data_IF_972922498557
#
_entry.id   IF_972922498557
#
_cell.length_a   1.000
_cell.length_b   1.000
_cell.length_c   1.000
_cell.angle_alpha   90.00
_cell.angle_beta   90.00
_cell.angle_gamma   90.00
#
_symmetry.space_group_name_H-M   'P 1'
#
loop_
_entity.id
_entity.type
_entity.pdbx_description
1 polymer ?
#
# COMPACT_ATOMS: atom_id res chain seq x y z
N UNK A 1 0.86 -37.46 2.34
CA UNK A 1 -0.87 -36.93 3.63
C UNK A 1 -1.46 -36.00 3.21
N UNK A 2 -2.52 -35.90 2.25
CA UNK A 2 -3.18 -34.38 1.97
C UNK A 2 -3.21 -33.64 2.97
N UNK A 3 -2.90 -32.53 3.23
CA UNK A 3 -2.83 -31.69 4.45
C UNK A 3 -4.21 -30.84 4.17
N UNK A 4 -5.92 -31.06 4.88
CA UNK A 4 -6.81 -30.37 4.61
C UNK A 4 -6.44 -29.62 5.64
N UNK A 5 -7.14 -28.00 5.35
CA UNK A 5 -7.27 -27.28 5.55
C UNK A 5 -8.92 -26.39 5.14
N UNK A 6 -9.25 -25.96 6.63
CA UNK A 6 -10.76 -25.78 6.86
C UNK A 6 -10.87 -24.48 6.93
N UNK A 7 -11.17 -23.61 5.80
CA UNK A 7 -11.89 -22.00 5.89
C UNK A 7 -13.18 -21.53 5.51
N UNK A 8 -14.08 -23.08 5.99
CA UNK A 8 -15.49 -22.59 5.30
C UNK A 8 -16.33 -21.63 6.52
N UNK A 9 -17.28 -21.08 5.60
CA UNK A 9 -18.27 -20.34 6.89
C UNK A 9 -17.24 -18.99 7.28
N UNK A 10 -16.12 -18.65 7.18
CA UNK A 10 -15.19 -17.85 7.51
C UNK A 10 -15.32 -16.02 7.08
N UNK A 11 -14.87 -15.26 7.30
CA UNK A 11 -13.99 -13.66 6.79
C UNK A 11 -13.00 -14.02 6.41
N UNK A 12 -12.50 -13.67 5.42
CA UNK A 12 -11.09 -13.69 5.11
C UNK A 12 -10.50 -12.53 4.20
N UNK A 13 -11.90 -11.37 4.21
CA UNK A 13 -11.71 -10.21 3.28
C UNK A 13 -10.04 -9.35 3.77
N UNK A 14 -9.38 -9.22 2.64
CA UNK A 14 -8.09 -8.77 2.51
C UNK A 14 -7.19 -9.27 2.80
N UNK A 15 -7.30 -10.54 3.11
CA UNK A 15 -5.78 -11.93 3.12
C UNK A 15 -5.56 -12.04 2.12
N UNK A 16 -4.11 -12.61 2.50
CA UNK A 16 -3.04 -12.91 1.65
C UNK A 16 -3.17 -14.57 1.83
N UNK A 17 -3.07 -15.07 0.95
CA UNK A 17 -2.80 -16.59 0.97
C UNK A 17 -1.56 -17.11 0.05
N UNK A 18 -0.87 -16.23 -0.51
CA UNK A 18 0.24 -16.54 -1.55
C UNK A 18 1.25 -17.22 -0.57
N UNK A 19 1.37 -16.95 0.96
CA UNK A 19 2.55 -17.65 1.36
C UNK A 19 2.15 -19.07 2.11
N UNK A 20 0.55 -19.28 1.85
CA UNK A 20 0.11 -20.80 3.15
C UNK A 20 0.18 -22.06 1.59
N UNK A 21 -0.38 -21.08 0.52
CA UNK A 21 -0.50 -22.53 -0.34
C UNK A 21 0.83 -22.41 -1.41
N UNK A 22 1.75 -22.76 -1.38
CA UNK A 22 3.35 -23.08 -1.80
C UNK A 22 3.10 -24.16 -3.24
N UNK A 23 3.09 -23.58 -4.37
CA UNK A 23 3.40 -24.39 -5.40
C UNK A 23 4.10 -26.12 -4.88
N UNK A 24 3.36 -27.00 -5.12
CA UNK A 24 4.09 -28.37 -4.92
C UNK A 24 3.89 -28.97 -3.59
N UNK A 25 2.72 -28.54 -3.09
CA UNK A 25 2.52 -28.55 -1.42
C UNK A 25 1.00 -29.27 -1.32
N UNK A 26 1.00 -30.47 -1.24
CA UNK A 26 -0.44 -31.08 -1.10
C UNK A 26 -1.46 -30.89 0.04
N UNK A 27 -1.36 -29.14 -0.21
CA UNK A 27 -2.81 -29.27 0.40
C UNK A 27 -4.40 -28.68 0.20
N UNK A 28 -5.17 -29.58 0.75
CA UNK A 28 -6.40 -29.06 0.20
C UNK A 28 -7.03 -28.34 1.18
N UNK A 29 -8.04 -27.05 0.50
CA UNK A 29 -8.05 -26.16 0.56
C UNK A 29 -9.68 -25.80 0.73
N UNK A 30 -10.61 -25.81 1.64
CA UNK A 30 -12.00 -25.73 1.52
C UNK A 30 -12.33 -24.20 2.39
N UNK A 31 -13.10 -23.30 1.09
CA UNK A 31 -13.56 -21.92 2.05
C UNK A 31 -14.72 -22.19 1.59
N UNK A 32 -15.72 -22.99 1.42
CA UNK A 32 -17.28 -22.95 0.78
C UNK A 32 -18.09 -21.70 1.95
N UNK A 33 -18.51 -21.21 1.66
CA UNK A 33 -19.57 -20.17 2.00
C UNK A 33 -18.83 -18.61 2.58
N UNK A 34 -17.55 -18.75 2.68
CA UNK A 34 -16.64 -17.81 3.16
C UNK A 34 -16.41 -16.57 2.38
N UNK A 35 -15.92 -15.02 3.01
CA UNK A 35 -16.17 -13.92 2.06
C UNK A 35 -14.38 -13.80 1.78
N UNK A 36 -14.23 -13.47 0.68
CA UNK A 36 -13.00 -13.41 0.33
C UNK A 36 -13.18 -12.12 -0.81
N UNK A 37 -12.84 -11.08 -0.54
CA UNK A 37 -13.13 -9.76 -0.89
C UNK A 37 -11.79 -9.48 -0.88
N UNK A 38 -11.00 -8.98 -2.23
CA UNK A 38 -9.69 -8.22 -2.02
C UNK A 38 -8.57 -9.26 -1.78
N UNK A 39 -8.80 -10.35 -1.59
CA UNK A 39 -8.08 -11.43 -1.21
C UNK A 39 -6.56 -11.86 -1.88
N UNK A 40 -5.48 -12.24 -1.86
CA UNK A 40 -4.20 -12.35 -2.71
C UNK A 40 -4.22 -13.96 -2.35
N UNK A 41 -4.27 -14.58 -3.82
CA UNK A 41 -3.89 -15.78 -4.25
C UNK A 41 -2.78 -15.95 -5.05
N UNK A 42 -2.20 -15.06 -5.56
CA UNK A 42 -1.03 -14.85 -6.63
C UNK A 42 0.09 -16.13 -6.54
N UNK A 43 -0.36 -17.01 -7.41
CA UNK A 43 1.15 -17.74 -7.59
C UNK A 43 0.33 -18.93 -6.61
N UNK A 44 -0.53 -19.15 -6.10
CA UNK A 44 -0.76 -20.20 -5.03
C UNK A 44 -1.19 -21.31 -5.85
N UNK A 45 -0.56 -23.03 -4.64
CA UNK A 45 -1.27 -23.82 -5.29
C UNK A 45 -2.73 -24.58 -4.74
N UNK A 46 -4.01 -24.25 -5.28
CA UNK A 46 -5.01 -24.18 -5.15
C UNK A 46 -6.02 -25.38 -5.66
N UNK A 47 -5.34 -26.45 -6.32
CA UNK A 47 -5.14 -27.95 -6.85
C UNK A 47 -6.20 -28.55 -6.26
N UNK A 48 -7.77 -29.39 -6.80
CA UNK A 48 -9.04 -29.13 -6.07
C UNK A 48 -9.37 -28.50 -5.16
N UNK A 49 -8.75 -27.15 -4.48
CA UNK A 49 -9.86 -26.23 -3.74
C UNK A 49 -10.98 -26.02 -4.12
N UNK A 50 -11.80 -26.30 -2.58
CA UNK A 50 -13.40 -25.72 -2.72
C UNK A 50 -13.98 -24.27 -2.06
N UNK A 51 -13.99 -23.59 -3.54
CA UNK A 51 -14.61 -22.20 -3.37
C UNK A 51 -16.31 -22.09 -3.87
N UNK A 52 -16.80 -23.28 -3.01
CA UNK A 52 -18.21 -23.34 -3.61
C UNK A 52 -19.24 -22.54 -3.16
N UNK A 53 -20.07 -21.48 -2.97
CA UNK A 53 -20.78 -20.43 -2.37
C UNK A 53 -20.23 -19.57 -1.79
N UNK A 54 -18.99 -19.74 -2.03
CA UNK A 54 -18.63 -17.96 -1.78
C UNK A 54 -18.67 -16.81 -2.54
N UNK A 55 -18.45 -15.85 -1.49
CA UNK A 55 -18.66 -14.24 -2.21
C UNK A 55 -17.32 -13.96 -2.54
N UNK A 56 -16.71 -13.55 -3.57
CA UNK A 56 -15.61 -12.68 -3.94
C UNK A 56 -15.98 -11.81 -4.73
N UNK A 57 -15.02 -11.02 -4.26
CA UNK A 57 -15.44 -9.29 -4.76
C UNK A 57 -14.34 -8.49 -4.55
N UNK A 58 -14.73 -6.90 -4.65
CA UNK A 58 -13.88 -5.98 -4.28
C UNK A 58 -14.26 -5.35 -2.96
N UNK A 59 -13.54 -4.95 -1.38
CA UNK A 59 -13.78 -4.67 -0.38
C UNK A 59 -14.06 -2.65 -0.57
N UNK A 60 -15.23 -2.41 -1.33
CA UNK A 60 -15.73 -1.08 -2.29
C UNK A 60 -14.57 -0.52 -0.87
N UNK A 61 -15.07 -0.48 0.32
CA UNK A 61 -14.72 0.60 1.71
C UNK A 61 -13.04 0.78 1.39
N UNK A 62 -12.73 -0.23 1.56
CA UNK A 62 -11.21 -0.08 1.58
C UNK A 62 -10.32 0.22 0.27
N UNK A 63 -11.45 -0.30 -0.98
CA UNK A 63 -10.20 0.72 -2.78
C UNK A 63 -10.77 1.91 -1.97
N UNK A 64 -11.63 2.18 -2.05
CA UNK A 64 -12.28 3.88 -1.98
C UNK A 64 -11.23 4.43 -0.83
N UNK A 65 -11.07 3.72 0.36
CA UNK A 65 -10.47 4.87 1.40
C UNK A 65 -8.85 4.82 0.67
N UNK A 66 -7.86 3.81 0.31
CA UNK A 66 -6.99 3.63 -0.38
C UNK A 66 -6.58 5.09 -1.81
N UNK A 67 -7.58 4.87 -2.09
CA UNK A 67 -7.91 6.01 -3.40
C UNK A 67 -7.87 7.57 -2.93
N UNK A 68 -8.84 7.72 -2.03
CA UNK A 68 -9.24 8.87 -1.19
C UNK A 68 -7.41 9.05 -0.86
N UNK A 69 -6.93 8.49 -0.46
CA UNK A 69 -5.52 8.53 0.84
C UNK A 69 -4.69 8.83 -0.78
N UNK A 70 -4.81 8.27 -1.65
CA UNK A 70 -3.68 8.80 -2.64
C UNK A 70 -3.97 10.03 -3.30
N UNK A 71 -5.14 10.07 -3.43
CA UNK A 71 -5.95 11.65 -4.21
C UNK A 71 -5.38 13.14 -3.53
N UNK A 72 -5.79 12.49 -2.25
CA UNK A 72 -5.61 13.69 -1.32
C UNK A 72 -4.37 14.06 -1.18
N UNK A 73 -3.21 12.95 -1.46
CA UNK A 73 -1.82 13.53 -1.28
C UNK A 73 -1.17 14.18 -2.65
N UNK A 74 -2.04 13.87 -3.77
CA UNK A 74 -1.49 14.55 -4.94
C UNK A 74 -2.25 16.03 -5.05
N UNK A 75 -3.34 16.05 -4.21
CA UNK A 75 -4.19 17.21 -4.71
C UNK A 75 -4.28 18.42 -3.28
N UNK A 76 -3.74 17.69 -1.87
CA UNK A 76 -3.31 18.81 -0.63
C UNK A 76 -1.59 18.29 -0.57
N UNK A 77 -1.02 17.64 -0.91
CA UNK A 77 0.57 17.39 -0.28
C UNK A 77 1.49 17.75 -1.13
N UNK A 78 1.24 17.67 -2.59
CA UNK A 78 1.91 17.97 -3.34
C UNK A 78 2.05 19.79 -3.10
N UNK A 79 0.79 20.52 -2.97
CA UNK A 79 1.18 21.82 -3.37
C UNK A 79 1.44 22.71 -1.85
N UNK A 80 1.57 22.04 -0.24
CA UNK A 80 1.23 22.25 0.33
C UNK A 80 2.82 22.26 0.86
N UNK A 81 3.46 21.03 0.11
CA UNK A 81 4.70 21.04 -0.10
C UNK A 81 5.53 21.86 -0.18
N UNK A 82 5.30 22.39 -1.79
CA UNK A 82 5.89 23.46 -2.55
C UNK A 82 5.53 24.99 -1.69
N UNK A 83 4.05 25.18 -0.75
CA UNK A 83 3.86 26.17 -0.45
C UNK A 83 5.14 26.52 1.16
N UNK A 84 5.12 25.29 1.94
CA UNK A 84 5.91 25.23 2.48
C UNK A 84 7.76 25.64 2.06
N UNK A 85 8.13 24.79 1.13
CA UNK A 85 8.89 25.55 0.68
C UNK A 85 9.25 27.13 0.12
N UNK A 86 8.14 27.16 -0.68
CA UNK A 86 8.30 28.85 -0.97
C UNK A 86 8.28 29.75 0.20
N UNK A 87 7.58 29.14 1.45
CA UNK A 87 8.00 30.74 2.87
C UNK A 87 8.47 30.30 3.35
N UNK A 88 9.51 28.86 3.18
CA UNK A 88 10.92 28.64 3.74
C UNK A 88 12.11 29.87 3.28
N UNK A 89 11.69 29.81 2.01
CA UNK A 89 12.86 30.75 1.49
C UNK A 89 12.66 32.57 1.76
N UNK A 90 11.17 32.80 2.01
CA UNK A 90 10.83 34.07 2.88
C UNK A 90 10.96 34.80 3.82
N UNK A 91 10.77 33.33 4.96
CA UNK A 91 10.71 33.71 6.26
C UNK A 91 11.80 33.55 7.29
N UNK A 92 12.23 32.47 7.08
CA UNK A 92 13.71 31.50 7.60
C UNK A 92 14.81 32.36 7.24
N UNK A 93 15.36 32.99 6.78
CA UNK A 93 16.57 33.91 5.67
C UNK A 93 17.32 33.18 4.74
N UNK A 94 16.97 32.55 4.28
CA UNK A 94 17.16 32.44 2.82
C UNK A 94 16.54 33.06 1.32
N UNK A 95 16.09 34.09 1.81
CA UNK A 95 15.24 35.01 0.56
C UNK A 95 16.22 35.72 -0.46
N UNK A 96 14.86 35.98 -1.34
CA UNK A 96 15.46 36.88 -2.70
C UNK A 96 15.94 38.42 -2.40
N UNK A 97 17.16 37.75 -2.60
CA UNK A 97 18.57 38.79 -2.40
C UNK A 97 19.49 38.41 -1.24
N UNK A 98 19.66 37.62 -0.60
CA UNK A 98 21.21 36.37 0.15
C UNK A 98 20.70 35.46 -0.93
N UNK A 99 22.69 35.03 -1.42
CA UNK A 99 22.69 33.92 -2.41
C UNK A 99 21.74 32.46 -1.77
N UNK A 100 21.35 32.09 -2.26
CA UNK A 100 20.35 30.55 -2.18
C UNK A 100 21.91 29.80 -1.81
N UNK A 101 21.72 29.70 -0.17
CA UNK A 101 22.65 28.50 0.59
C UNK A 101 22.27 27.90 0.26
N UNK A 102 22.68 26.45 -0.58
CA UNK A 102 22.37 25.14 -0.48
C UNK A 102 22.05 24.17 0.40
N UNK A 103 22.87 24.21 1.09
CA UNK A 103 22.79 23.62 2.41
C UNK A 103 22.01 24.64 3.81
N UNK A 104 20.83 25.22 3.34
CA UNK A 104 19.59 25.88 3.79
C UNK A 104 18.62 24.77 4.10
N UNK A 105 18.50 23.58 3.57
CA UNK A 105 18.15 22.21 3.77
C UNK A 105 18.78 21.55 5.38
N UNK A 106 20.01 21.53 5.39
CA UNK A 106 20.72 21.07 6.23
C UNK A 106 20.59 21.86 7.86
N UNK A 107 20.77 23.23 7.25
CA UNK A 107 20.30 24.22 8.77
C UNK A 107 18.27 24.04 9.14
N UNK A 108 18.09 23.57 8.00
CA UNK A 108 16.43 23.57 8.48
C UNK A 108 15.38 22.51 7.68
N UNK A 109 16.08 21.20 7.89
CA UNK A 109 15.70 19.78 7.20
C UNK A 109 14.31 19.37 7.80
N UNK A 110 15.09 19.42 9.10
CA UNK A 110 13.74 18.36 10.05
C UNK A 110 12.14 18.94 10.75
N UNK A 111 12.26 19.90 10.68
CA UNK A 111 10.88 20.81 11.12
C UNK A 111 9.95 20.97 9.72
N UNK A 112 10.30 20.52 8.61
CA UNK A 112 9.23 20.40 7.71
C UNK A 112 9.00 19.02 7.38
N UNK A 113 10.06 18.72 7.15
CA UNK A 113 9.85 16.85 6.74
C UNK A 113 9.38 16.56 7.08
N UNK A 114 9.56 16.82 9.24
CA UNK A 114 8.68 15.94 10.28
C UNK A 114 7.00 16.34 9.97
N UNK A 115 6.95 17.68 9.96
CA UNK A 115 5.42 18.31 9.52
C UNK A 115 4.66 17.78 8.77
N UNK A 116 5.07 17.22 7.74
CA UNK A 116 4.83 16.54 6.30
C UNK A 116 4.70 15.33 6.81
N UNK A 117 6.04 14.22 7.11
CA UNK A 117 5.53 13.21 7.47
C UNK A 117 4.52 12.85 8.31
N UNK A 118 4.44 13.59 9.77
CA UNK A 118 3.20 13.48 10.38
C UNK A 118 2.17 13.68 9.78
N UNK A 119 1.32 14.54 8.97
CA UNK A 119 0.40 14.86 8.12
C UNK A 119 -0.16 13.58 7.55
N UNK A 120 0.86 12.99 6.75
CA UNK A 120 1.04 11.88 5.93
C UNK A 120 0.71 10.22 6.54
N UNK A 121 1.45 10.03 8.19
CA UNK A 121 1.41 8.94 8.41
C UNK A 121 0.38 8.34 9.60
N UNK A 122 -0.30 9.30 9.88
CA UNK A 122 -1.73 9.96 11.30
C UNK A 122 -2.94 9.28 10.73
N UNK A 123 -3.36 8.25 10.22
CA UNK A 123 -4.54 8.09 9.93
C UNK A 123 -5.60 8.38 11.11
N UNK A 124 -4.68 8.84 12.38
CA UNK A 124 -5.78 9.36 13.43
C UNK A 124 -5.34 10.64 13.80
N UNK A 125 -6.75 11.27 13.16
CA UNK A 125 -6.41 12.91 13.67
C UNK A 125 -6.11 13.31 14.77
N UNK A 126 -6.45 12.47 15.70
CA UNK A 126 -6.21 12.79 17.52
C UNK A 126 -4.60 13.02 17.84
N UNK A 127 -3.50 12.09 17.58
CA UNK A 127 -1.89 11.95 17.31
C UNK A 127 -1.44 13.13 16.19
N UNK A 128 -2.24 13.80 15.32
CA UNK A 128 -1.71 14.90 14.75
C UNK A 128 -2.36 16.03 15.19
N UNK A 129 -3.08 16.26 15.91
CA UNK A 129 -3.17 17.39 17.05
C UNK A 129 -2.45 17.75 18.08
N UNK A 130 -1.84 16.32 18.82
CA UNK A 130 -1.12 17.04 19.86
C UNK A 130 0.33 16.88 19.18
N UNK A 131 0.91 16.52 18.09
CA UNK A 131 1.91 16.77 17.52
C UNK A 131 1.74 17.86 16.75
N UNK A 132 1.05 18.67 16.42
CA UNK A 132 0.83 20.46 15.63
C UNK A 132 0.88 20.99 17.20
N UNK A 133 0.16 20.57 18.50
CA UNK A 133 0.58 21.51 19.41
C UNK A 133 1.72 21.71 19.94
N UNK A 134 2.87 20.45 19.89
CA UNK A 134 3.87 20.26 20.62
C UNK A 134 5.00 21.24 19.58
N UNK A 135 4.90 20.91 18.30
CA UNK A 135 5.54 21.92 17.38
C UNK A 135 5.00 24.33 17.86
N UNK A 136 3.70 23.91 17.50
CA UNK A 136 3.43 25.39 18.60
C UNK A 136 3.95 25.89 19.47
N UNK A 137 3.75 24.70 20.51
CA UNK A 137 4.53 25.33 21.98
C UNK A 137 5.83 25.68 21.45
N UNK A 138 6.50 24.64 21.09
CA UNK A 138 8.23 24.70 20.70
C UNK A 138 8.46 26.34 20.26
N UNK A 139 7.58 26.86 18.78
CA UNK A 139 7.64 27.90 18.40
C UNK A 139 7.05 28.97 19.10
N UNK A 140 6.26 28.72 20.48
CA UNK A 140 6.13 29.48 21.41
C UNK A 140 7.18 30.14 22.50
N UNK A 141 7.63 28.82 22.97
CA UNK A 141 8.84 28.83 23.84
C UNK A 141 9.87 29.61 23.40
N UNK A 142 10.29 29.40 21.95
CA UNK A 142 11.49 30.18 21.22
C UNK A 142 11.11 31.75 21.63
N UNK A 143 9.85 32.07 21.19
CA UNK A 143 9.29 33.89 21.20
C UNK A 143 9.59 34.05 22.44
N UNK A 144 10.04 33.61 23.90
CA UNK A 144 9.60 34.08 25.33
C UNK A 144 10.81 34.02 25.46
N UNK A 145 11.90 33.40 25.56
CA UNK A 145 13.11 33.27 26.06
C UNK A 145 13.88 32.89 25.14
N UNK A 146 15.47 33.66 24.97
CA UNK A 146 16.80 32.86 23.95
C UNK A 146 17.31 31.82 24.43
N UNK A 147 17.40 31.97 26.01
CA UNK A 147 18.61 30.69 26.80
C UNK A 147 17.59 29.49 27.14
N UNK A 148 16.24 29.44 27.44
CA UNK A 148 15.23 28.21 28.02
C UNK A 148 15.09 27.76 25.82
N UNK A 149 15.20 28.66 25.03
CA UNK A 149 15.11 27.70 23.81
C UNK A 149 16.00 26.85 23.45
N UNK A 150 17.58 26.77 24.29
CA UNK A 150 18.38 26.02 23.73
C UNK A 150 18.11 24.77 24.60
N UNK A 151 18.04 24.71 25.58
CA UNK A 151 18.20 23.32 26.20
C UNK A 151 16.45 22.59 26.10
N UNK A 152 15.44 23.52 25.95
CA UNK A 152 14.16 22.62 25.85
C UNK A 152 14.04 22.24 24.31
N UNK A 153 14.12 23.15 23.08
CA UNK A 153 14.62 23.27 22.01
C UNK A 153 15.06 22.24 21.80
N UNK A 154 16.21 21.36 22.28
CA UNK A 154 17.39 20.58 21.49
C UNK A 154 16.53 18.81 22.20
N UNK A 155 15.83 19.37 23.24
CA UNK A 155 14.78 17.85 23.95
C UNK A 155 13.90 17.76 23.10
N UNK A 156 13.39 19.23 22.75
CA UNK A 156 12.21 18.86 21.85
C UNK A 156 12.54 18.18 20.50
N UNK A 157 13.57 19.00 19.61
CA UNK A 157 14.40 18.41 18.63
C UNK A 157 14.18 16.84 18.39
N UNK A 158 14.92 16.72 19.85
CA UNK A 158 15.20 15.13 19.69
C UNK A 158 13.93 14.23 19.78
N UNK A 159 12.88 14.52 20.64
CA UNK A 159 12.12 14.20 20.14
C UNK A 159 11.01 14.01 18.93
N UNK A 160 10.61 15.23 18.39
CA UNK A 160 10.31 15.84 17.42
C UNK A 160 10.94 14.21 16.30
N UNK A 161 12.18 14.29 16.44
CA UNK A 161 13.12 12.94 15.23
C UNK A 161 13.06 11.67 16.02
N UNK A 162 12.56 11.40 17.00
CA UNK A 162 12.10 10.04 17.05
C UNK A 162 10.35 9.63 17.05
N UNK A 163 9.87 10.87 17.04
CA UNK A 163 8.40 10.96 16.50
C UNK A 163 8.71 10.86 15.05
N UNK A 164 9.02 11.05 13.97
CA UNK A 164 9.02 10.76 13.10
C UNK A 164 9.53 9.67 12.45
N UNK A 165 10.67 9.70 13.48
CA UNK A 165 11.22 7.86 12.58
C UNK A 165 10.52 7.27 13.11
N UNK A 166 9.49 7.06 13.71
CA UNK A 166 8.42 6.36 14.22
C UNK A 166 7.53 6.52 13.37
N UNK A 167 6.90 7.80 12.72
CA UNK A 167 5.68 7.65 12.04
C UNK A 167 6.41 7.15 10.44
N UNK A 168 7.60 7.52 10.01
CA UNK A 168 8.06 7.04 8.71
C UNK A 168 8.20 5.52 8.61
N UNK A 169 8.40 4.47 10.13
CA UNK A 169 8.50 3.16 10.20
C UNK A 169 6.97 2.66 10.19
N UNK A 170 5.90 3.30 10.59
CA UNK A 170 4.46 3.19 11.10
C UNK A 170 3.85 3.44 9.11
N UNK A 171 4.53 4.63 8.83
CA UNK A 171 4.00 4.42 7.53
C UNK A 171 3.96 3.39 6.65
N UNK A 172 5.42 3.10 6.71
CA UNK A 172 5.98 1.81 5.83
C UNK A 172 5.34 0.62 5.81
N UNK A 173 5.42 0.18 7.31
CA UNK A 173 4.15 -0.73 7.51
C UNK A 173 2.99 -1.00 6.92
N UNK A 174 2.60 0.00 7.12
CA UNK A 174 0.46 0.52 6.59
C UNK A 174 0.60 0.94 5.07
N UNK A 175 2.39 1.13 4.41
CA UNK A 175 2.32 0.78 2.85
C UNK A 175 2.08 2.43 2.11
N UNK A 176 1.91 3.20 3.56
CA UNK A 176 1.38 4.83 3.34
C UNK A 176 1.58 5.53 1.98
N UNK A 177 1.77 5.71 1.12
CA UNK A 177 1.82 7.12 0.23
C UNK A 177 2.94 8.35 0.38
N UNK A 178 2.43 8.80 1.49
CA UNK A 178 3.40 9.94 2.07
C UNK A 178 4.47 9.52 2.17
N UNK A 179 5.11 7.74 3.10
CA UNK A 179 6.47 7.63 2.77
C UNK A 179 7.23 7.97 1.95
N UNK A 180 6.79 7.36 0.64
CA UNK A 180 7.43 7.57 -1.04
C UNK A 180 8.16 8.90 -1.11
N UNK A 181 6.41 10.21 -1.03
CA UNK A 181 6.77 11.64 -0.83
C UNK A 181 7.88 11.85 -0.23
N UNK A 182 7.98 11.51 0.93
CA UNK A 182 9.04 11.93 2.16
C UNK A 182 10.56 11.73 1.42
N UNK A 183 10.76 10.49 0.74
CA UNK A 183 12.20 10.09 0.74
C UNK A 183 12.20 10.82 -0.79
N UNK A 184 11.02 11.11 -1.32
CA UNK A 184 11.18 12.05 -2.60
C UNK A 184 11.51 13.22 -2.68
N UNK A 185 10.92 14.22 -1.70
CA UNK A 185 11.45 15.46 -1.73
C UNK A 185 12.97 15.03 -0.96
N UNK A 186 13.43 14.67 0.31
CA UNK A 186 15.03 14.20 0.36
C UNK A 186 15.93 13.95 -0.90
N UNK A 187 15.37 13.09 -1.46
CA UNK A 187 16.01 12.76 -3.01
C UNK A 187 16.29 14.41 -3.64
N UNK A 188 15.21 14.83 -4.04
CA UNK A 188 15.29 15.93 -4.57
C UNK A 188 16.33 17.02 -4.01
N UNK A 189 15.89 17.42 -2.75
CA UNK A 189 16.42 18.96 -2.10
C UNK A 189 18.20 17.81 -2.53
N UNK A 190 18.29 17.12 -1.98
CA UNK A 190 20.04 16.43 -2.13
C UNK A 190 20.55 16.46 -3.34
N UNK A 191 20.06 16.43 -4.49
CA UNK A 191 20.10 16.30 -6.07
C UNK A 191 20.91 17.82 -6.50
N UNK A 192 19.69 19.11 -5.54
CA UNK A 192 19.78 20.19 -5.63
C UNK A 192 20.96 20.97 -5.29
N UNK A 193 21.67 19.98 -4.37
CA UNK A 193 22.79 20.45 -3.35
C UNK A 193 23.83 20.10 -4.25
N UNK A 194 23.92 19.10 -4.82
CA UNK A 194 25.02 18.11 -5.47
C UNK A 194 25.55 19.14 -6.43
N UNK A 195 23.86 19.54 -7.18
CA UNK A 195 24.60 20.30 -7.96
C UNK A 195 24.82 21.79 -8.02
N UNK A 196 24.52 22.37 -6.74
CA UNK A 196 24.70 24.20 -6.77
C UNK A 196 26.56 23.41 -5.72
N UNK A 197 26.64 22.54 -4.56
CA UNK A 197 27.92 22.61 -4.84
C UNK A 197 28.96 22.16 -5.43
N UNK A 198 28.56 21.59 -6.69
CA UNK A 198 29.50 21.34 -7.89
C UNK A 198 30.01 22.92 -8.59
N UNK A 199 28.51 22.79 -9.29
CA UNK A 199 28.49 24.16 -9.86
C UNK A 199 28.93 25.53 -9.75
N UNK A 200 28.19 26.21 -8.32
CA UNK A 200 28.57 27.70 -7.78
C UNK A 200 29.81 26.87 -6.59
N UNK A 201 29.57 26.47 -5.92
CA UNK A 201 30.91 26.50 -4.68
C UNK A 201 32.10 26.03 -5.45
N UNK A 202 32.07 24.98 -6.22
CA UNK A 202 33.21 24.03 -6.51
C UNK A 202 33.75 22.86 -5.48
N UNK A 203 32.71 22.99 -4.66
CA UNK A 203 33.19 21.96 -3.81
C UNK A 203 33.19 20.54 -3.97
N UNK A 204 33.95 19.77 -4.45
CA UNK A 204 33.39 18.38 -4.71
C UNK A 204 33.51 16.93 -3.74
N UNK A 205 33.79 17.71 -2.74
CA UNK A 205 33.70 16.94 -1.74
C UNK A 205 32.15 16.59 -1.50
N UNK A 206 31.52 18.25 -0.77
CA UNK A 206 30.00 17.62 -0.71
C UNK A 206 29.31 17.58 -1.86
N UNK A 207 29.66 17.20 -3.14
CA UNK A 207 29.10 17.52 -3.93
C UNK A 207 28.88 15.59 -4.00
N UNK A 208 30.04 15.15 -4.39
CA UNK A 208 29.99 13.69 -3.82
C UNK A 208 28.96 13.16 -2.42
N UNK A 209 28.93 13.94 -1.64
CA UNK A 209 28.47 12.76 -0.39
C UNK A 209 26.62 13.29 -0.59
N UNK A 210 26.47 14.29 -1.21
CA UNK A 210 24.72 14.54 -1.54
C UNK A 210 24.57 13.93 -2.67
N UNK A 211 25.43 13.80 -3.56
CA UNK A 211 25.07 12.58 -4.45
C UNK A 211 24.70 11.09 -4.11
N UNK A 212 25.79 10.82 -3.40
CA UNK A 212 25.21 9.38 -2.28
C UNK A 212 24.08 9.84 -1.58
N UNK A 213 23.53 11.02 -0.65
CA UNK A 213 22.66 10.61 -0.38
C UNK A 213 21.75 11.27 -1.15
N UNK A 214 21.09 10.99 -2.52
CA UNK A 214 19.68 11.06 -3.48
C UNK A 214 19.72 9.88 -3.93
N UNK A 215 20.78 8.56 -3.94
CA UNK A 215 20.65 7.22 -4.12
C UNK A 215 19.59 6.70 -2.85
N UNK A 216 20.02 6.96 -1.96
CA UNK A 216 19.41 6.27 -0.78
C UNK A 216 17.94 7.01 -0.80
N UNK A 217 17.53 7.96 -0.38
CA UNK A 217 16.02 8.28 -0.99
C UNK A 217 15.68 8.12 -1.88
N UNK A 218 16.15 7.81 -3.12
CA UNK A 218 14.87 7.33 -4.22
C UNK A 218 14.94 5.82 -4.40
N UNK A 219 15.27 4.90 -3.94
CA UNK A 219 15.58 3.66 -3.58
C UNK A 219 14.07 3.50 -2.77
N UNK A 220 14.34 4.43 -1.33
CA UNK A 220 13.25 4.31 -0.19
C UNK A 220 12.11 4.59 -1.09
N UNK A 221 12.23 6.16 -1.49
CA UNK A 221 10.65 6.20 -2.03
C UNK A 221 10.40 5.10 -3.05
N UNK A 222 11.16 4.73 -4.36
CA UNK A 222 10.72 3.78 -5.04
C UNK A 222 9.58 2.70 -4.53
N UNK A 223 10.82 2.18 -3.74
CA UNK A 223 9.74 0.81 -2.19
C UNK A 223 8.75 1.14 -1.85
N UNK A 224 8.68 2.71 -1.45
CA UNK A 224 7.29 2.94 -0.49
C UNK A 224 6.14 2.66 -1.56
N UNK A 225 6.91 3.21 -2.65
CA UNK A 225 5.21 3.66 -3.99
C UNK A 225 5.24 2.23 -4.69
N UNK A 226 5.85 1.47 -4.36
CA UNK A 226 5.99 0.07 -4.99
C UNK A 226 4.88 -0.33 -4.02
N UNK A 227 5.19 -0.11 -2.94
CA UNK A 227 4.13 -0.99 -1.61
C UNK A 227 2.85 -0.33 -1.85
N UNK A 228 2.42 0.32 -1.58
CA UNK A 228 1.39 1.47 -1.67
C UNK A 228 0.84 1.28 -2.86
N UNK A 229 1.20 1.13 -3.98
CA UNK A 229 0.29 0.52 -5.41
C UNK A 229 0.11 -0.92 -5.32
N UNK A 230 0.80 -1.85 -4.80
CA UNK A 230 0.32 -3.05 -4.64
C UNK A 230 -0.86 -3.18 -3.83
N UNK A 231 -0.60 -2.68 -2.40
CA UNK A 231 -1.72 -2.36 -1.59
C UNK A 231 -3.10 -1.73 -2.19
N UNK A 232 -3.06 -1.04 -2.94
CA UNK A 232 -4.00 -0.63 -4.13
C UNK A 232 -4.65 -1.40 -4.72
N UNK A 233 -3.76 -2.37 -5.44
CA UNK A 233 -4.04 -3.18 -6.34
C UNK A 233 -4.94 -4.45 -5.76
N UNK A 234 -4.41 -5.42 -4.50
CA UNK A 234 -4.71 -5.65 -3.44
C UNK A 234 -6.19 -5.52 -3.67
N UNK A 235 -6.53 -4.39 -3.02
CA UNK A 235 -7.63 -3.38 -2.76
C UNK A 235 -8.64 -3.83 -3.84
N UNK A 236 -8.31 -3.78 -4.91
CA UNK A 236 -9.19 -3.40 -6.30
C UNK A 236 -10.00 -4.51 -6.54
N UNK A 237 -9.53 -5.54 -6.08
CA UNK A 237 -9.59 -6.87 -6.72
C UNK A 237 -9.26 -8.01 -6.16
N UNK A 238 -10.00 -9.55 -5.82
CA UNK A 238 -9.76 -10.64 -5.75
C UNK A 238 -8.57 -11.10 -6.69
N UNK A 239 -7.15 -11.58 -6.27
CA UNK A 239 -6.18 -12.26 -7.73
C UNK A 239 -5.93 -13.67 -7.33
N UNK A 240 -6.20 -14.19 -8.24
CA UNK A 240 -5.61 -15.45 -8.94
C UNK A 240 -4.86 -15.46 -9.92
N UNK A 241 -3.81 -14.65 -9.94
CA UNK A 241 -2.99 -14.35 -10.62
C UNK A 241 -1.51 -15.76 -11.04
N UNK A 242 -1.55 -16.22 -11.88
CA UNK A 242 -0.71 -17.29 -11.94
C UNK A 242 -0.68 -18.11 -10.68
N UNK A 243 -1.97 -18.29 -10.14
CA UNK A 243 -2.51 -19.23 -9.30
C UNK A 243 -2.76 -20.91 -10.49
N UNK A 244 -2.19 -22.00 -9.58
CA UNK A 244 -2.66 -23.12 -9.81
C UNK A 244 -4.46 -23.83 -9.18
N UNK A 245 -5.39 -23.23 -9.88
CA UNK A 245 -7.04 -23.77 -9.48
C UNK A 245 -7.15 -24.88 -10.30
N UNK A 246 -6.58 -26.13 -10.61
CA UNK A 246 -7.01 -26.76 -11.43
C UNK A 246 -7.67 -28.04 -10.81
N UNK A 247 -8.96 -28.41 -11.33
CA UNK A 247 -10.14 -29.26 -10.32
C UNK A 247 -10.77 -28.46 -9.16
N UNK A 248 -10.47 -26.88 -9.07
CA UNK A 248 -10.75 -26.40 -8.14
C UNK A 248 -12.40 -26.52 -8.14
N UNK A 249 -13.12 -25.96 -7.35
CA UNK A 249 -14.94 -25.55 -7.15
C UNK A 249 -15.32 -24.64 -7.37
N UNK A 250 -15.96 -23.88 -7.66
CA UNK A 250 -16.57 -22.57 -7.69
C UNK A 250 -18.26 -22.64 -8.03
N UNK A 251 -18.45 -23.74 -7.42
CA UNK A 251 -19.85 -23.97 -7.49
C UNK A 251 -21.32 -23.02 -7.01
N UNK A 252 -21.49 -22.48 -7.68
CA UNK A 252 -22.32 -21.46 -7.07
C UNK A 252 -21.81 -20.37 -6.59
N UNK A 253 -20.48 -19.66 -6.66
CA UNK A 253 -20.25 -18.58 -6.23
C UNK A 253 -20.41 -17.24 -7.09
N UNK A 254 -20.31 -16.38 -6.58
CA UNK A 254 -19.95 -15.04 -6.52
C UNK A 254 -18.84 -14.07 -7.10
N UNK A 255 -18.50 -14.58 -8.30
CA UNK A 255 -17.47 -13.93 -8.35
C UNK A 255 -17.58 -12.41 -9.19
N UNK A 256 -16.97 -11.46 -8.54
CA UNK A 256 -17.03 -9.96 -8.96
C UNK A 256 -15.59 -9.18 -9.12
N UNK A 257 -14.92 -8.76 -9.73
CA UNK A 257 -13.68 -8.16 -9.79
C UNK A 257 -12.61 -9.24 -9.39
N UNK A 258 -12.83 -9.90 -9.93
CA UNK A 258 -11.44 -11.53 -10.21
C UNK A 258 -10.40 -10.56 -11.16
N UNK A 259 -9.52 -11.71 -10.49
CA UNK A 259 -7.86 -11.97 -11.96
C UNK A 259 -7.39 -13.19 -11.52
N UNK A 260 -8.10 -13.55 -13.01
CA UNK A 260 -7.59 -14.74 -13.28
C UNK A 260 -6.47 -14.97 -14.19
N UNK A 261 -5.67 -13.88 -14.39
CA UNK A 261 -4.71 -13.69 -15.56
C UNK A 261 -3.76 -15.00 -14.92
N UNK A 262 -2.93 -15.64 -16.57
CA UNK A 262 -1.80 -16.48 -15.87
C UNK A 262 -2.33 -17.74 -14.93
N UNK A 263 -3.83 -18.14 -14.61
CA UNK A 263 -4.09 -18.87 -13.44
C UNK A 263 -4.04 -19.80 -14.79
N UNK A 264 -3.78 -20.93 -13.82
CA UNK A 264 -4.30 -22.70 -14.66
C UNK A 264 -6.23 -22.76 -14.25
N UNK A 265 -6.60 -23.01 -14.87
CA UNK A 265 -8.00 -23.27 -15.08
C UNK A 265 -8.49 -24.80 -15.63
N UNK A 266 -7.56 -25.53 -15.51
CA UNK A 266 -7.93 -27.03 -15.88
C UNK A 266 -9.04 -27.60 -15.55
N UNK A 267 -10.41 -27.97 -15.76
CA UNK A 267 -10.87 -28.99 -15.12
C UNK A 267 -11.78 -28.48 -13.75
N UNK A 268 -11.51 -26.80 -13.86
CA UNK A 268 -12.57 -26.22 -12.73
C UNK A 268 -13.85 -26.69 -13.03
N UNK A 269 -14.74 -26.44 -12.22
CA UNK A 269 -16.77 -26.92 -12.12
C UNK A 269 -16.83 -25.13 -11.49
N UNK A 270 -17.40 -24.73 -12.75
CA UNK A 270 -18.25 -23.50 -13.03
C UNK A 270 -19.23 -23.16 -12.56
N UNK A 271 -20.12 -24.32 -12.40
CA UNK A 271 -21.54 -24.27 -12.55
C UNK A 271 -22.28 -23.76 -11.51
N UNK A 272 -23.73 -22.82 -12.09
CA UNK A 272 -23.94 -21.63 -11.03
C UNK A 272 -23.08 -20.51 -10.83
N UNK A 273 -21.59 -20.35 -11.46
CA UNK A 273 -20.95 -19.88 -10.90
C UNK A 273 -21.76 -18.12 -11.39
N UNK A 274 -21.53 -17.02 -11.01
CA UNK A 274 -21.65 -16.07 -11.83
C UNK A 274 -20.16 -14.75 -12.07
N UNK A 275 -20.19 -14.31 -12.84
CA UNK A 275 -19.10 -13.87 -13.38
C UNK A 275 -19.19 -12.48 -13.68
N UNK A 276 -18.81 -11.03 -13.01
CA UNK A 276 -19.09 -9.57 -13.33
C UNK A 276 -17.20 -9.27 -13.05
N UNK A 277 -16.94 -8.43 -13.92
CA UNK A 277 -15.92 -7.15 -14.04
C UNK A 277 -14.30 -8.42 -13.69
N UNK A 278 -14.57 -9.73 -14.25
CA UNK A 278 -13.72 -10.82 -13.90
C UNK A 278 -12.31 -10.51 -15.36
N UNK A 279 -11.17 -10.83 -14.79
CA UNK A 279 -10.11 -11.25 -16.01
C UNK A 279 -9.62 -12.52 -16.46
N UNK A 280 -9.53 -13.32 -17.38
CA UNK A 280 -9.42 -14.62 -17.70
C UNK A 280 -7.92 -14.59 -18.76
N UNK A 281 -7.20 -15.83 -18.52
CA UNK A 281 -6.55 -15.87 -19.32
C UNK A 281 -6.86 -16.03 -21.06
N UNK A 282 -6.08 -15.72 -21.93
CA UNK A 282 -6.11 -15.44 -23.35
C UNK A 282 -6.34 -17.18 -23.74
N UNK A 283 -7.07 -17.14 -24.60
CA UNK A 283 -7.80 -18.44 -24.85
C UNK A 283 -9.12 -19.28 -24.40
N UNK A 284 -9.39 -18.65 -22.85
CA UNK A 284 -10.50 -18.63 -22.41
C UNK A 284 -11.63 -17.88 -22.84
N UNK A 285 -12.88 -19.00 -23.17
CA UNK A 285 -14.29 -18.67 -23.69
C UNK A 285 -15.33 -18.90 -22.54
N UNK A 286 -14.77 -17.59 -22.11
CA UNK A 286 -16.41 -16.98 -21.44
C UNK A 286 -17.39 -17.22 -21.70
N UNK A 287 -17.87 -17.37 -22.51
CA UNK A 287 -19.19 -17.30 -23.36
C UNK A 287 -19.62 -19.19 -23.29
N UNK A 288 -19.10 -19.79 -23.49
CA UNK A 288 -19.18 -21.18 -23.36
C UNK A 288 -19.36 -21.40 -21.74
N UNK A 289 -18.47 -21.07 -20.70
CA UNK A 289 -18.40 -21.64 -19.68
C UNK A 289 -19.46 -20.59 -18.98
N UNK A 290 -19.78 -19.68 -19.43
CA UNK A 290 -20.98 -18.79 -18.85
C UNK A 290 -22.08 -19.43 -19.17
N UNK A 291 -22.61 -20.38 -20.41
CA UNK A 291 -23.29 -21.46 -20.61
C UNK A 291 -23.75 -22.08 -19.37
N UNK A 292 -21.87 -23.29 -19.05
CA UNK A 292 -22.04 -24.14 -18.04
C UNK A 292 -22.76 -23.87 -16.73
N UNK A 293 -22.28 -22.59 -16.59
CA UNK A 293 -22.57 -22.02 -15.24
C UNK A 293 -23.97 -21.48 -15.10
N UNK A 294 -24.72 -20.67 -16.26
CA UNK A 294 -26.02 -20.98 -16.00
C UNK A 294 -27.13 -22.15 -16.65
N UNK A 295 -26.59 -23.42 -16.71
CA UNK A 295 -27.06 -24.57 -16.74
C UNK A 295 -28.00 -24.96 -15.27
N UNK A 296 -29.28 -24.96 -15.14
CA UNK A 296 -30.00 -25.77 -13.94
C UNK A 296 -29.72 -26.70 -13.47
N UNK A 297 -29.59 -28.21 -14.54
CA UNK A 297 -30.07 -29.55 -14.40
C UNK A 297 -28.60 -30.10 -13.86
N UNK A 298 -27.72 -29.37 -12.65
CA UNK A 298 -26.58 -30.04 -12.33
C UNK A 298 -26.95 -30.21 -10.80
N UNK A 299 -27.79 -29.76 -10.00
CA UNK A 299 -28.79 -29.67 -8.77
C UNK A 299 -29.46 -30.74 -8.62
N UNK A 300 -29.94 -31.77 -9.43
CA UNK A 300 -30.62 -32.85 -9.55
C UNK A 300 -29.96 -34.31 -9.22
N UNK A 301 -28.99 -34.48 -9.52
CA UNK A 301 -28.00 -35.44 -9.57
C UNK A 301 -27.02 -35.31 -7.95
N UNK A 302 -26.64 -34.38 -8.02
CA UNK A 302 -25.79 -34.21 -6.28
C UNK A 302 -26.83 -34.39 -5.13
N UNK A 303 -28.23 -33.66 -5.29
CA UNK A 303 -28.98 -34.40 -4.14
C UNK A 303 -29.04 -35.77 -4.26
N UNK A 304 -29.31 -36.53 -5.43
CA UNK A 304 -29.22 -37.97 -5.49
C UNK A 304 -27.95 -38.64 -5.21
N UNK A 305 -27.18 -38.23 -4.90
CA UNK A 305 -26.05 -38.70 -4.27
C UNK A 305 -26.09 -38.75 -2.70
N UNK A 306 -26.10 -37.67 -2.52
CA UNK A 306 -26.59 -37.50 -1.10
C UNK A 306 -27.46 -38.20 -0.35
N UNK A 307 -28.55 -38.30 -1.20
CA UNK A 307 -30.05 -39.16 -0.26
C UNK A 307 -29.76 -40.75 0.06
N UNK A 308 -28.55 -41.11 -0.90
CA UNK A 308 -28.62 -42.64 -0.85
C UNK A 308 -26.97 -43.26 -0.34
N UNK A 309 -26.73 -42.14 0.71
CA UNK A 309 -25.89 -42.16 2.12
C UNK A 309 -26.37 -42.07 3.59
N UNK A 310 -27.51 -41.97 3.76
CA UNK A 310 -28.04 -42.19 4.95
C UNK A 310 -28.84 -43.73 4.73
#
# INVERSE_FOLDING_TARGET
MINYVNYRYQDFDNHSFQNEFRLGGDNYADFTGSRLKSCDFCGANLVDADFSETAIGRDDKIFQSQITQMVLHIIIGIPVGFMTWWVNQEVLGCGIGQTIDPYGWLTNPFTWIFAFATMATMSKRWLFLRYMALIGLMVFVAMISSQAAGVVGVCLLLVAFGLAIFGIYLGYKKGSIAVGTIWMTVGISSAISAGCSWLEYQEIHYAILFAILTIIPAILATRAFNLHFAKVKLSAMTSFNGADITNARFVNAVLENCDFLGANLGGVDWHGATFKNCKFPKGFSRDEQAVIADAPDSNLSIEKLTANKL
#
